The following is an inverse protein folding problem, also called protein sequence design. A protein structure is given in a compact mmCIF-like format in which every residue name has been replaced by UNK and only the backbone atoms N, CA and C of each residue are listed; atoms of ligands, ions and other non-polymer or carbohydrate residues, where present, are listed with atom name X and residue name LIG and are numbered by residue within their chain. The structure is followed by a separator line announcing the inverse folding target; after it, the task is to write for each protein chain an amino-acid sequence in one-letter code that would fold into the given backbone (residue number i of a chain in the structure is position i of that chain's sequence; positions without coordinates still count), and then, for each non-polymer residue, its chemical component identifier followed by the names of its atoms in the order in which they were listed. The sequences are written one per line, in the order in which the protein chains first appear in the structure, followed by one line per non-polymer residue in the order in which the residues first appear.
data_IF_173891711414
#
_entry.id   IF_173891711414
#
_cell.length_a   1.000
_cell.length_b   1.000
_cell.length_c   1.000
_cell.angle_alpha   90.00
_cell.angle_beta   90.00
_cell.angle_gamma   90.00
#
_symmetry.space_group_name_H-M   'P 1'
#
loop_
_entity.id
_entity.type
_entity.pdbx_description
1 polymer ?
#
# COMPACT_ATOMS: atom_id res chain seq x y z
N UNK A 1 -4.87 11.45 25.88
CA UNK A 1 -4.11 10.48 26.04
C UNK A 1 -4.75 8.61 25.58
N UNK A 2 -5.87 8.96 24.65
CA UNK A 2 -6.68 7.94 24.60
C UNK A 2 -6.41 7.60 22.93
N UNK A 3 -5.57 7.63 22.23
CA UNK A 3 -5.46 6.82 20.74
C UNK A 3 -4.08 6.84 20.79
N UNK A 4 -3.27 6.04 21.73
CA UNK A 4 -2.30 5.23 21.31
C UNK A 4 -2.19 3.52 21.71
N UNK A 5 -3.39 3.44 21.89
CA UNK A 5 -3.74 1.90 21.76
C UNK A 5 -3.71 1.27 20.63
N UNK A 6 -4.33 1.51 19.62
CA UNK A 6 -4.70 0.96 17.94
C UNK A 6 -3.65 1.08 17.45
N UNK A 7 -2.28 1.53 17.66
CA UNK A 7 -1.45 1.65 16.67
C UNK A 7 -0.44 0.70 17.11
N UNK A 8 -0.37 0.36 18.96
CA UNK A 8 -0.03 -0.73 19.44
C UNK A 8 -0.63 -2.24 19.29
N UNK A 9 -1.54 -2.53 18.95
CA UNK A 9 -2.21 -3.63 18.59
C UNK A 9 -2.09 -4.36 17.73
N UNK A 10 -1.76 -2.59 16.72
CA UNK A 10 -1.71 -3.25 15.35
C UNK A 10 -0.52 -3.64 15.10
N UNK A 11 0.69 -2.92 15.77
CA UNK A 11 2.32 -3.44 15.65
C UNK A 11 2.48 -4.87 16.00
N UNK A 12 1.70 -5.30 17.40
CA UNK A 12 1.72 -6.32 17.58
C UNK A 12 1.05 -7.30 16.76
N UNK A 13 0.16 -7.55 16.50
CA UNK A 13 -0.88 -8.37 15.63
C UNK A 13 0.47 -8.21 14.38
N UNK A 14 1.08 -7.61 13.82
CA UNK A 14 2.11 -8.00 12.46
C UNK A 14 3.64 -8.62 12.89
N UNK A 15 3.59 -8.47 14.08
CA UNK A 15 5.01 -9.18 15.09
C UNK A 15 4.66 -10.25 15.19
N UNK A 16 3.30 -10.39 15.78
CA UNK A 16 2.92 -12.19 16.22
C UNK A 16 2.93 -12.94 14.79
N UNK A 17 2.85 -12.92 13.29
CA UNK A 17 2.76 -13.45 12.63
C UNK A 17 4.26 -13.73 12.40
N UNK A 18 5.13 -13.16 12.64
CA UNK A 18 6.63 -13.98 12.37
C UNK A 18 6.84 -14.90 13.43
N UNK A 19 5.99 -14.85 14.43
CA UNK A 19 6.58 -15.78 15.07
C UNK A 19 5.97 -17.32 15.69
N UNK A 20 4.71 -17.19 14.52
CA UNK A 20 3.77 -18.20 15.36
C UNK A 20 4.43 -19.86 13.85
N UNK A 21 5.05 -20.69 14.70
CA UNK A 21 5.57 -21.91 13.95
C UNK A 21 4.38 -22.68 13.28
N UNK A 22 2.93 -22.41 13.95
CA UNK A 22 1.86 -22.65 13.21
C UNK A 22 1.23 -22.50 11.80
N UNK A 23 2.22 -21.50 11.58
CA UNK A 23 1.98 -21.30 9.82
C UNK A 23 2.67 -22.24 8.99
N UNK A 24 3.70 -22.76 9.89
CA UNK A 24 4.39 -24.08 8.71
C UNK A 24 3.37 -25.24 8.20
N UNK A 25 2.59 -25.42 8.93
CA UNK A 25 1.61 -26.50 9.17
C UNK A 25 0.56 -25.98 7.98
N UNK A 26 0.02 -24.94 7.57
CA UNK A 26 -0.23 -24.73 6.91
C UNK A 26 -0.09 -24.33 5.01
N UNK A 27 1.34 -23.97 5.14
CA UNK A 27 1.99 -23.55 3.78
C UNK A 27 2.80 -24.16 3.47
N UNK A 28 3.62 -25.66 4.42
CA UNK A 28 4.43 -26.45 3.95
C UNK A 28 6.25 -26.24 4.25
N UNK A 29 7.16 -26.68 3.56
CA UNK A 29 8.03 -26.34 4.01
C UNK A 29 8.90 -24.57 3.26
N UNK A 30 7.61 -24.26 2.69
CA UNK A 30 7.89 -22.68 1.88
C UNK A 30 7.68 -21.54 3.04
N UNK A 31 8.65 -21.37 3.82
CA UNK A 31 9.06 -19.79 4.44
C UNK A 31 7.83 -19.01 3.10
N UNK A 32 7.06 -17.98 4.12
CA UNK A 32 7.04 -16.66 3.31
C UNK A 32 8.05 -15.86 2.68
N UNK A 33 8.43 -15.67 1.84
CA UNK A 33 9.44 -14.82 1.31
C UNK A 33 8.75 -13.25 1.94
N UNK A 34 9.86 -12.84 2.73
CA UNK A 34 9.13 -11.11 3.20
C UNK A 34 10.42 -10.22 2.69
N UNK A 35 9.81 -9.17 2.38
CA UNK A 35 10.92 -8.21 1.90
C UNK A 35 10.72 -6.70 2.67
N UNK A 36 11.12 -5.67 2.44
CA UNK A 36 11.13 -4.62 2.88
C UNK A 36 11.04 -3.92 1.73
N UNK A 37 10.38 -2.57 1.36
CA UNK A 37 10.07 -2.01 0.29
C UNK A 37 9.99 -0.24 0.28
N UNK A 38 10.69 0.21 -0.57
CA UNK A 38 10.01 1.84 -0.83
C UNK A 38 9.61 1.88 -1.79
N UNK A 39 8.79 2.80 -2.64
CA UNK A 39 8.15 3.29 -3.69
C UNK A 39 7.56 4.64 -3.79
N UNK A 40 8.14 4.68 -5.17
CA UNK A 40 7.02 6.16 -5.53
C UNK A 40 6.68 6.23 -6.76
N UNK A 41 5.45 6.95 -7.00
CA UNK A 41 4.22 7.55 -7.67
C UNK A 41 4.62 8.50 -8.21
N UNK A 42 3.97 8.70 -9.60
CA UNK A 42 3.82 9.96 -9.88
C UNK A 42 2.98 10.08 -10.69
N UNK A 43 1.49 11.40 -10.87
CA UNK A 43 1.33 12.23 -11.53
C UNK A 43 1.50 13.53 -11.85
N UNK A 44 2.13 14.19 -13.32
CA UNK A 44 2.36 15.38 -13.14
C UNK A 44 3.35 15.94 -12.14
N UNK A 45 2.41 17.24 -11.08
CA UNK A 45 3.04 17.28 -10.16
C UNK A 45 3.21 16.79 -8.91
N UNK A 46 1.88 15.65 -8.65
CA UNK A 46 1.60 15.07 -7.71
C UNK A 46 2.22 13.90 -7.46
N UNK A 47 2.69 13.65 -6.21
CA UNK A 47 3.50 12.34 -6.04
C UNK A 47 2.98 11.60 -4.74
N UNK A 48 3.23 10.06 -4.30
CA UNK A 48 3.21 9.53 -3.33
C UNK A 48 4.70 8.60 -3.05
N UNK A 49 5.20 9.08 -1.82
CA UNK A 49 6.78 8.52 -1.45
C UNK A 49 6.28 7.59 -0.82
N UNK A 50 6.28 6.15 -0.14
CA UNK A 50 6.31 5.47 0.87
C UNK A 50 7.35 4.23 1.12
N UNK A 51 7.48 3.97 2.37
CA UNK A 51 8.10 2.71 2.64
C UNK A 51 7.16 1.42 3.91
N UNK A 52 7.62 0.41 3.03
CA UNK A 52 6.65 -1.05 3.85
C UNK A 52 7.32 -2.09 3.94
N UNK A 53 6.64 -3.17 3.70
CA UNK A 53 6.70 -4.34 4.38
C UNK A 53 5.71 -5.17 2.89
N UNK A 54 6.75 -6.34 2.45
CA UNK A 54 5.63 -7.29 1.68
C UNK A 54 6.51 -8.56 1.98
N UNK A 55 4.71 -9.38 1.88
CA UNK A 55 5.16 -11.12 1.72
C UNK A 55 4.39 -11.73 0.96
N UNK A 56 5.47 -12.45 0.67
CA UNK A 56 5.30 -13.93 -0.81
C UNK A 56 4.61 -14.95 -0.04
N UNK A 57 3.58 -15.53 -0.84
CA UNK A 57 2.88 -16.94 -0.30
C UNK A 57 2.70 -17.03 -1.94
N UNK A 58 3.23 -18.28 -2.20
CA UNK A 58 3.41 -19.18 -3.52
C UNK A 58 3.24 -20.33 -2.95
N UNK A 59 2.14 -20.86 -3.67
CA UNK A 59 2.19 -22.72 -3.98
C UNK A 59 3.25 -23.12 -4.31
N UNK A 60 3.98 -24.19 -4.05
CA UNK A 60 4.50 -25.69 -4.29
C UNK A 60 4.46 -25.89 -5.47
N UNK A 61 5.65 -25.92 -6.74
CA UNK A 61 6.05 -26.31 -7.76
C UNK A 61 4.92 -25.21 -8.94
N UNK A 62 4.36 -23.59 -8.17
CA UNK A 62 3.74 -23.01 -9.17
C UNK A 62 4.60 -21.60 -9.06
N UNK A 63 4.34 -20.59 -9.69
CA UNK A 63 5.25 -19.60 -9.98
C UNK A 63 4.06 -18.17 -9.97
N UNK A 64 2.76 -19.06 -9.83
CA UNK A 64 1.45 -17.85 -9.56
C UNK A 64 1.79 -17.69 -8.13
N UNK A 65 1.44 -16.50 -7.56
CA UNK A 65 1.22 -16.29 -5.82
C UNK A 65 0.52 -14.97 -5.62
N UNK A 66 0.67 -14.67 -4.66
CA UNK A 66 0.30 -13.52 -3.81
C UNK A 66 1.13 -12.90 -2.94
N UNK A 67 1.35 -11.21 -3.05
CA UNK A 67 1.93 -10.49 -2.44
C UNK A 67 1.07 -9.83 -1.60
N UNK A 68 1.12 -10.24 -0.38
CA UNK A 68 0.62 -9.06 0.52
C UNK A 68 1.41 -8.06 0.97
N UNK A 69 0.97 -6.24 0.85
CA UNK A 69 1.83 -5.37 1.36
C UNK A 69 0.81 -4.25 1.85
N UNK A 70 1.65 -3.66 2.99
CA UNK A 70 1.74 -2.61 3.99
C UNK A 70 2.89 -1.57 3.61
N UNK A 71 1.94 -0.29 3.49
CA UNK A 71 3.43 0.90 3.78
C UNK A 71 2.68 1.88 4.21
N UNK A 72 3.39 2.62 4.84
CA UNK A 72 3.02 4.20 5.02
C UNK A 72 4.26 5.26 4.20
N UNK A 73 3.12 6.27 3.49
CA UNK A 73 3.89 7.12 2.66
C UNK A 73 3.51 8.78 3.04
N UNK A 74 4.07 9.55 2.54
CA UNK A 74 3.78 10.92 2.47
C UNK A 74 3.14 11.01 0.71
N UNK A 75 1.81 11.81 1.13
CA UNK A 75 1.50 12.21 -0.12
C UNK A 75 1.40 13.85 -0.73
N UNK A 76 1.61 14.22 -1.77
CA UNK A 76 1.57 15.48 -2.18
C UNK A 76 0.84 15.68 -3.66
N UNK A 77 -0.32 16.18 -3.66
CA UNK A 77 -1.27 15.43 -4.56
C UNK A 77 -2.04 17.13 -5.25
N UNK A 78 -2.28 17.45 -6.19
CA UNK A 78 -3.27 18.47 -6.88
C UNK A 78 -4.57 18.12 -7.08
N UNK A 79 -5.53 19.01 -6.70
CA UNK A 79 -6.30 18.90 -6.58
C UNK A 79 -6.80 19.63 -7.76
N UNK A 80 -8.53 19.02 -7.71
CA UNK A 80 -9.28 20.17 -8.91
C UNK A 80 -8.90 21.41 -8.97
N UNK A 81 -9.25 22.25 -7.84
CA UNK A 81 -8.72 23.70 -8.00
C UNK A 81 -7.48 24.13 -7.84
N UNK A 82 -6.59 23.09 -8.36
CA UNK A 82 -4.76 24.06 -8.75
C UNK A 82 -4.47 23.96 -7.34
N UNK A 83 -5.29 23.69 -6.02
CA UNK A 83 -4.12 23.98 -4.94
C UNK A 83 -3.32 21.88 -4.60
N UNK A 84 -2.50 22.33 -3.69
CA UNK A 84 -1.48 21.25 -3.49
C UNK A 84 -1.92 20.96 -1.97
N UNK A 85 -2.15 19.47 -1.88
CA UNK A 85 -2.67 18.81 -0.50
C UNK A 85 -1.82 18.20 -0.40
N UNK A 86 -1.01 18.09 1.28
CA UNK A 86 -0.32 17.09 1.77
C UNK A 86 -0.45 16.46 2.35
N UNK A 87 -0.78 14.94 2.64
CA UNK A 87 -1.08 13.85 3.73
C UNK A 87 -0.40 12.53 3.89
N UNK A 88 -0.67 11.93 4.92
CA UNK A 88 0.11 10.40 5.45
C UNK A 88 -0.75 9.77 4.75
N UNK A 89 -0.23 8.34 4.38
CA UNK A 89 -1.00 7.57 3.51
C UNK A 89 -1.08 6.20 4.49
N UNK A 90 -1.78 4.88 4.62
CA UNK A 90 -1.59 3.91 4.92
C UNK A 90 -1.88 3.18 4.06
N UNK A 91 -1.03 2.49 2.84
CA UNK A 91 -1.60 1.62 1.80
C UNK A 91 -1.58 0.31 2.24
N UNK A 92 -2.36 -0.52 2.03
CA UNK A 92 -2.69 -2.07 2.32
C UNK A 92 -3.44 -2.64 0.82
N UNK A 93 -2.49 -3.54 0.17
CA UNK A 93 -2.52 -4.38 -0.86
C UNK A 93 -2.01 -5.79 -1.23
N UNK A 94 -2.77 -6.15 -1.87
CA UNK A 94 -2.48 -7.17 -2.42
C UNK A 94 -2.44 -7.10 -3.86
N UNK A 95 -1.26 -8.03 -4.21
CA UNK A 95 -0.90 -8.56 -5.68
C UNK A 95 -0.82 -9.95 -5.96
N UNK A 96 -1.35 -10.12 -6.94
CA UNK A 96 -1.71 -11.20 -7.72
C UNK A 96 -0.96 -11.67 -9.30
N UNK A 97 -0.29 -12.65 -8.87
CA UNK A 97 0.80 -12.95 -10.23
C UNK A 97 1.20 -14.15 -10.60
N UNK A 98 2.07 -13.99 -11.28
CA UNK A 98 3.41 -14.99 -11.43
C UNK A 98 4.45 -14.28 -11.35
N UNK A 99 4.95 -14.80 -10.18
CA UNK A 99 6.68 -14.25 -9.51
C UNK A 99 7.96 -15.84 -9.93
N UNK A 100 8.94 -14.99 -10.41
CA UNK A 100 10.10 -16.13 -10.55
C UNK A 100 11.02 -14.88 -11.14
N UNK A 101 11.80 -14.84 -11.25
CA UNK A 101 13.19 -13.84 -11.47
C UNK A 101 12.58 -12.78 -12.45
N UNK A 102 11.96 -12.77 -13.18
CA UNK A 102 11.01 -11.30 -13.90
C UNK A 102 9.74 -12.10 -13.38
N UNK A 103 8.77 -11.24 -13.04
CA UNK A 103 7.61 -11.14 -12.61
C UNK A 103 6.24 -9.65 -13.08
N UNK A 104 5.41 -10.69 -12.78
CA UNK A 104 4.35 -9.53 -13.51
C UNK A 104 3.16 -9.84 -12.36
N UNK A 105 1.87 -8.53 -12.10
CA UNK A 105 0.98 -8.91 -11.87
C UNK A 105 0.08 -7.89 -11.73
N UNK A 106 -1.53 -8.20 -11.06
CA UNK A 106 -2.21 -7.14 -10.95
C UNK A 106 -2.56 -7.24 -9.86
N UNK A 107 -2.63 -5.82 -9.07
CA UNK A 107 -2.97 -5.45 -8.01
C UNK A 107 -4.51 -4.35 -7.61
N UNK A 108 -4.30 -4.53 -6.28
CA UNK A 108 -5.66 -4.16 -5.43
C UNK A 108 -5.16 -3.57 -4.23
N UNK A 109 -5.94 -2.43 -3.46
CA UNK A 109 -5.39 -2.01 -1.87
C UNK A 109 -6.24 -1.19 -1.97
N UNK A 110 -6.22 -0.83 -0.43
CA UNK A 110 -6.92 0.50 0.45
C UNK A 110 -5.81 1.48 1.21
N UNK A 111 -6.15 2.47 0.98
CA UNK A 111 -5.80 3.50 2.09
C UNK A 111 -6.82 3.38 3.25
N UNK A 112 -5.73 2.49 4.10
CA UNK A 112 -6.66 2.70 5.75
C UNK A 112 -6.09 3.59 6.65
N UNK A 113 -5.47 4.58 6.24
CA UNK A 113 -5.21 5.77 6.81
C UNK A 113 -6.43 6.02 7.04
N UNK A 114 -7.32 6.83 6.05
CA UNK A 114 -8.38 7.61 6.31
C UNK A 114 -9.40 6.65 7.01
N UNK A 115 -9.71 5.18 7.04
CA UNK A 115 -10.39 4.40 8.26
C UNK A 115 -10.51 4.54 9.41
N UNK A 116 -8.93 4.75 9.69
CA UNK A 116 -8.53 4.43 11.08
C UNK A 116 -8.53 6.13 11.49
N UNK A 117 -8.56 7.06 11.16
CA UNK A 117 -7.95 8.68 11.69
C UNK A 117 -8.82 9.18 10.84
N UNK A 118 -10.13 8.93 10.32
CA UNK A 118 -11.30 9.59 10.05
C UNK A 118 -11.92 10.94 10.45
N UNK A 119 -11.07 11.87 11.34
CA UNK A 119 -11.64 12.80 12.27
C UNK A 119 -10.34 13.90 12.15
N UNK A 120 -9.20 13.91 11.22
CA UNK A 120 -7.99 14.77 11.36
C UNK A 120 -7.48 14.81 10.10
N UNK A 121 -8.29 15.08 8.68
CA UNK A 121 -8.09 15.77 7.92
C UNK A 121 -9.14 16.47 6.83
N UNK A 122 -9.56 17.16 7.99
CA UNK A 122 -10.33 18.16 7.57
C UNK A 122 -10.07 19.50 9.33
N UNK A 123 -10.29 20.83 8.78
CA UNK A 123 -10.26 21.89 9.12
C UNK A 123 -11.59 22.24 10.41
N UNK A 124 -11.01 22.32 11.39
CA UNK A 124 -12.51 22.32 12.42
C UNK A 124 -13.71 24.17 12.26
N UNK A 125 -13.84 24.11 11.23
CA UNK A 125 -14.53 25.04 10.61
C UNK A 125 -15.84 24.87 9.46
N UNK A 126 -17.03 24.70 10.16
CA UNK A 126 -18.45 24.30 9.63
C UNK A 126 -18.19 22.86 8.68
N UNK A 127 -19.60 22.40 10.13
CA UNK A 127 -20.39 21.29 9.98
C UNK A 127 -21.23 21.99 8.49
N UNK A 128 -20.90 21.05 7.53
CA UNK A 128 -21.83 20.73 6.10
C UNK A 128 -21.20 19.11 6.13
N UNK A 129 -22.36 18.53 6.61
CA UNK A 129 -22.32 17.08 6.29
C UNK A 129 -22.34 16.54 4.77
N UNK A 130 -20.74 16.38 4.17
CA UNK A 130 -20.99 15.72 3.36
C UNK A 130 -20.04 14.90 3.53
N UNK A 131 -21.03 13.47 4.54
CA UNK A 131 -20.18 12.27 4.60
C UNK A 131 -20.03 11.08 3.36
N UNK A 132 -18.89 11.29 2.63
CA UNK A 132 -18.65 10.45 1.97
C UNK A 132 -17.76 9.54 2.58
N UNK A 133 -18.76 8.25 2.78
CA UNK A 133 -17.84 7.38 3.13
C UNK A 133 -17.13 6.37 2.15
N UNK A 134 -16.09 7.00 1.18
CA UNK A 134 -15.80 6.82 0.30
C UNK A 134 -14.38 6.22 0.78
N UNK A 135 -14.13 5.13 0.78
CA UNK A 135 -12.98 4.53 0.95
C UNK A 135 -11.56 4.58 -0.38
N UNK A 136 -10.61 5.55 -0.03
CA UNK A 136 -9.57 5.48 -1.09
C UNK A 136 -8.72 3.82 -1.06
N UNK A 137 -9.71 3.81 -2.71
CA UNK A 137 -8.52 2.46 -3.18
C UNK A 137 -7.62 2.59 -4.09
N UNK A 138 -7.46 1.47 -4.72
CA UNK A 138 -6.26 1.16 -6.25
C UNK A 138 -6.61 0.45 -6.50
N UNK A 139 -6.26 -0.05 -7.63
CA UNK A 139 -6.25 -1.34 -8.52
C UNK A 139 -5.01 -0.58 -9.82
N UNK A 140 -4.12 -1.87 -10.14
CA UNK A 140 -2.81 -1.35 -10.97
C UNK A 140 -2.39 -2.99 -10.99
N UNK A 141 -1.22 -2.62 -11.77
CA UNK A 141 -0.68 -3.45 -12.86
C UNK A 141 0.56 -3.44 -12.91
N UNK A 142 1.72 -4.28 -12.40
CA UNK A 142 3.19 -3.89 -12.32
C UNK A 142 3.64 -4.56 -13.11
N UNK A 143 4.90 -4.75 -13.18
CA UNK A 143 6.15 -5.63 -13.84
C UNK A 143 7.75 -5.63 -13.05
N UNK A 144 8.23 -6.26 -12.95
CA UNK A 144 9.80 -5.99 -12.83
C UNK A 144 10.75 -7.18 -12.77
N UNK A 145 12.12 -7.18 -11.72
CA UNK A 145 12.96 -8.11 -12.25
C UNK A 145 13.56 -8.26 -10.58
N UNK A 146 13.71 -9.55 -9.81
CA UNK A 146 14.27 -10.12 -8.87
C UNK A 146 15.86 -10.37 -9.04
N UNK A 147 16.72 -9.80 -8.31
CA UNK A 147 18.20 -10.16 -8.41
C UNK A 147 18.56 -10.49 -6.57
N UNK A 148 18.20 -11.24 -6.43
CA UNK A 148 18.25 -11.41 -4.60
C UNK A 148 19.77 -10.74 -4.29
N UNK A 149 19.47 -10.18 -3.31
CA UNK A 149 18.42 -10.25 -2.48
C UNK A 149 17.22 -8.80 -2.89
N UNK A 150 17.74 -7.89 -3.86
CA UNK A 150 17.02 -7.13 -4.37
C UNK A 150 15.74 -7.49 -5.17
N UNK A 151 15.13 -6.54 -5.29
CA UNK A 151 13.70 -6.64 -6.22
C UNK A 151 13.83 -5.01 -7.02
N UNK A 152 13.46 -5.15 -8.34
CA UNK A 152 13.05 -3.65 -8.47
C UNK A 152 11.91 -3.64 -9.94
N UNK A 153 10.22 -2.67 -9.41
CA UNK A 153 9.55 -3.24 -10.29
C UNK A 153 9.08 -1.27 -10.72
N UNK A 154 8.56 -1.80 -11.95
CA UNK A 154 7.42 -0.65 -12.27
C UNK A 154 6.41 -0.93 -12.18
N UNK A 155 5.36 0.02 -11.89
CA UNK A 155 3.53 -0.17 -11.96
C UNK A 155 2.77 1.17 -12.40
N UNK A 156 1.48 0.69 -13.09
CA UNK A 156 0.98 2.08 -12.93
C UNK A 156 -0.30 1.41 -12.20
N UNK A 157 -1.24 2.40 -11.24
CA UNK A 157 -2.61 2.28 -10.67
C UNK A 157 -3.26 3.61 -11.21
N UNK A 158 -4.77 3.12 -10.92
CA UNK A 158 -5.59 3.90 -10.81
C UNK A 158 -6.14 3.74 -9.42
N UNK A 159 -5.98 4.90 -8.81
CA UNK A 159 -6.23 5.27 -7.38
C UNK A 159 -7.25 6.48 -7.31
N UNK A 160 -7.95 6.42 -6.32
CA UNK A 160 -9.15 7.02 -5.83
C UNK A 160 -8.29 7.68 -4.66
N UNK A 161 -8.48 9.48 -4.87
CA UNK A 161 -8.32 10.15 -3.54
C UNK A 161 -8.72 10.72 -3.32
N UNK A 162 -9.47 11.38 -2.30
CA UNK A 162 -10.27 12.27 -2.25
C UNK A 162 -10.74 12.91 -0.79
N UNK A 163 -10.82 13.94 -0.25
CA UNK A 163 -10.50 14.72 0.99
C UNK A 163 -11.98 14.80 1.30
N UNK A 164 -12.27 15.83 2.53
CA UNK A 164 -13.91 16.11 2.40
C UNK A 164 -14.23 17.13 1.82
N UNK A 165 -13.58 18.13 1.14
CA UNK A 165 -13.53 19.04 0.29
C UNK A 165 -13.41 19.14 -0.97
N UNK A 166 -12.32 18.22 -0.94
CA UNK A 166 -11.16 18.17 -2.40
C UNK A 166 -11.28 16.65 -3.21
N UNK A 167 -11.22 16.73 -4.35
CA UNK A 167 -10.75 15.65 -5.00
C UNK A 167 -9.43 16.06 -5.43
N UNK A 168 -8.77 14.97 -5.84
CA UNK A 168 -7.05 14.95 -6.64
C UNK A 168 -7.82 14.96 -8.18
N UNK A 169 -6.83 15.74 -8.44
CA UNK A 169 -6.88 16.22 -10.46
C UNK A 169 -7.12 14.97 -10.89
N UNK A 170 -6.00 14.01 -10.73
CA UNK A 170 -5.47 13.22 -11.39
C UNK A 170 -5.62 11.40 -10.70
N UNK A 171 -5.80 10.39 -11.75
CA UNK A 171 -6.32 8.96 -10.81
C UNK A 171 -5.40 8.36 -11.41
N UNK A 172 -4.29 8.28 -12.25
CA UNK A 172 -3.79 7.52 -12.61
C UNK A 172 -2.22 7.44 -12.39
N UNK A 173 -1.58 7.27 -11.54
CA UNK A 173 -0.40 7.05 -11.09
C UNK A 173 0.63 5.81 -11.78
N UNK A 174 2.12 6.62 -12.36
CA UNK A 174 2.74 5.23 -12.53
C UNK A 174 3.92 5.89 -11.59
N UNK A 175 4.80 4.22 -11.04
CA UNK A 175 5.74 4.29 -10.27
C UNK A 175 6.67 3.20 -10.39
N UNK A 176 7.57 3.46 -9.38
CA UNK A 176 9.26 2.50 -9.51
C UNK A 176 9.14 2.05 -7.77
N UNK A 177 9.42 0.92 -7.25
CA UNK A 177 9.72 -0.22 -6.24
C UNK A 177 10.81 -0.59 -5.81
N UNK A 178 11.46 0.02 -5.30
CA UNK A 178 12.90 -1.00 -5.04
C UNK A 178 12.43 -1.61 -3.34
N UNK A 179 12.38 -3.30 -3.52
CA UNK A 179 12.86 -4.06 -2.39
C UNK A 179 14.03 -4.48 -2.51
N UNK A 180 14.07 -4.87 -0.57
CA UNK A 180 14.80 -5.87 -0.09
C UNK A 180 14.14 -7.16 0.23
N UNK A 181 14.55 -8.81 0.01
CA UNK A 181 14.25 -9.50 0.17
C UNK A 181 15.19 -10.75 0.89
N UNK A 182 14.48 -10.99 2.15
CA UNK A 182 15.13 -12.26 3.11
C UNK A 182 14.12 -13.11 3.79
#
# INVERSE_FOLDING_TARGET
MKHTLPLFVLLSTLLSFSQNANARLLLGNNMPNTGMFIKSEFNGDSSITSAGVEMMVKQNYSNFGVVFTSAIGAAVIDNKQGEQEEFITWDNGMKLGYFNDFFIYAELGLDLFELAFKNDRGDNTYQIEKSNNDIDGYAGIGAGYHFKPFKIEIFTRARQIDGDYWEAQEHIYSGVQLSFTF
#
